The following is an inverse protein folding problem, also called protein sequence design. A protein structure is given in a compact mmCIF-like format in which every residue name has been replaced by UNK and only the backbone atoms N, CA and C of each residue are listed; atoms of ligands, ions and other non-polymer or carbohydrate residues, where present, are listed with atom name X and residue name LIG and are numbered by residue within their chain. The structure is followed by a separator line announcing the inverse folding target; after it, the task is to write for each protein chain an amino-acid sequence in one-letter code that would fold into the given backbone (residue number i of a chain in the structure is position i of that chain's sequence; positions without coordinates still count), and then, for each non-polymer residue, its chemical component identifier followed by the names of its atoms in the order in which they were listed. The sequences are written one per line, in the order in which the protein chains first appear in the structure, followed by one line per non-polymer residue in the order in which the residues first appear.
data_IF_148875086944
#
_entry.id   IF_148875086944
#
_cell.length_a   1.000
_cell.length_b   1.000
_cell.length_c   1.000
_cell.angle_alpha   90.00
_cell.angle_beta   90.00
_cell.angle_gamma   90.00
#
_symmetry.space_group_name_H-M   'P 1'
#
loop_
_entity.id
_entity.type
_entity.pdbx_description
1 polymer ?
#
# COMPACT_ATOMS: atom_id res chain seq x y z
N UNK A 1 -8.15 -33.85 0.52
CA UNK A 1 -7.06 -33.37 -0.77
C UNK A 1 -6.68 -31.87 -0.31
N UNK A 2 -5.44 -31.24 -0.59
CA UNK A 2 -5.39 -29.97 -0.57
C UNK A 2 -4.14 -29.68 -1.81
N UNK A 3 -5.41 -28.39 -2.18
CA UNK A 3 -4.74 -27.01 -2.94
C UNK A 3 -4.06 -26.28 -2.86
N UNK A 4 -2.99 -25.48 -2.95
CA UNK A 4 -2.37 -24.61 -2.86
C UNK A 4 -2.06 -23.27 -4.19
N UNK A 5 -3.01 -22.13 -3.74
CA UNK A 5 -3.00 -21.35 -5.34
C UNK A 5 -2.03 -20.41 -4.80
N UNK A 6 -0.66 -20.47 -5.35
CA UNK A 6 0.03 -19.37 -5.25
C UNK A 6 0.10 -17.92 -6.64
N UNK A 7 -0.35 -16.92 -6.40
CA UNK A 7 -0.20 -16.09 -7.44
C UNK A 7 1.05 -15.83 -7.58
N UNK A 8 1.07 -15.05 -8.72
CA UNK A 8 2.40 -14.37 -9.05
C UNK A 8 2.45 -12.88 -8.97
N UNK A 9 3.91 -12.22 -8.76
CA UNK A 9 3.70 -11.31 -7.89
C UNK A 9 3.03 -9.84 -8.92
N UNK A 10 2.13 -8.99 -7.73
CA UNK A 10 1.30 -8.23 -8.09
C UNK A 10 -0.15 -8.66 -8.69
N UNK A 11 -0.64 -10.27 -8.61
CA UNK A 11 -1.83 -10.38 -8.11
C UNK A 11 -2.12 -10.99 -7.02
N UNK A 12 -3.03 -11.50 -6.76
CA UNK A 12 -4.38 -11.75 -5.86
C UNK A 12 -5.37 -12.83 -5.77
N UNK A 13 -5.08 -14.20 -5.61
CA UNK A 13 -6.55 -15.28 -5.60
C UNK A 13 -8.21 -14.66 -5.79
N UNK A 14 -8.77 -14.08 -6.45
CA UNK A 14 -9.54 -13.68 -6.27
C UNK A 14 -10.78 -14.73 -6.10
N UNK A 15 -10.99 -15.77 -6.74
CA UNK A 15 -12.17 -16.97 -6.67
C UNK A 15 -11.24 -18.06 -6.88
N UNK A 16 -11.66 -19.44 -6.36
CA UNK A 16 -11.01 -20.26 -5.99
C UNK A 16 -12.16 -21.44 -6.43
N UNK A 17 -12.67 -22.30 -7.59
CA UNK A 17 -14.01 -22.85 -7.37
C UNK A 17 -13.44 -24.48 -7.95
N UNK A 18 -13.87 -25.23 -6.65
CA UNK A 18 -13.72 -26.75 -6.79
C UNK A 18 -15.01 -27.32 -7.56
N UNK A 19 -15.62 -27.95 -8.66
CA UNK A 19 -16.30 -29.10 -9.09
C UNK A 19 -16.65 -30.27 -9.29
N UNK A 20 -17.36 -30.64 -9.07
CA UNK A 20 -17.10 -32.56 -9.52
C UNK A 20 -17.96 -32.45 -10.86
N UNK A 21 -18.17 -33.98 -11.40
CA UNK A 21 -18.28 -34.10 -13.17
C UNK A 21 -19.46 -33.82 -13.18
N UNK A 22 -20.79 -33.62 -12.16
CA UNK A 22 -22.04 -33.60 -12.36
C UNK A 22 -22.35 -31.64 -12.26
N UNK A 23 -21.10 -30.66 -12.37
CA UNK A 23 -21.04 -29.71 -11.74
C UNK A 23 -21.21 -28.82 -10.93
N UNK A 24 -21.44 -30.15 -9.88
CA UNK A 24 -22.06 -29.02 -8.65
C UNK A 24 -20.36 -28.79 -7.53
N UNK A 25 -20.91 -27.66 -6.86
CA UNK A 25 -19.24 -27.02 -6.41
C UNK A 25 -19.24 -27.60 -4.98
N UNK A 26 -18.10 -28.32 -4.65
CA UNK A 26 -17.66 -28.70 -3.44
C UNK A 26 -17.42 -27.49 -2.81
N UNK A 27 -17.47 -28.19 -1.35
CA UNK A 27 -17.04 -27.60 -0.42
C UNK A 27 -15.73 -27.11 0.01
N UNK A 28 -15.00 -25.56 0.26
CA UNK A 28 -13.63 -25.41 0.69
C UNK A 28 -13.54 -24.97 1.93
N UNK A 29 -12.66 -25.75 2.15
CA UNK A 29 -12.30 -24.96 3.58
C UNK A 29 -10.71 -24.46 3.70
N UNK A 30 -11.05 -23.33 3.93
CA UNK A 30 -9.73 -22.83 3.51
C UNK A 30 -8.80 -22.86 5.06
N UNK A 31 -7.12 -22.75 4.99
CA UNK A 31 -6.52 -23.51 5.92
C UNK A 31 -5.40 -21.93 5.99
N UNK A 32 -5.72 -21.04 5.33
CA UNK A 32 -4.59 -19.76 5.50
C UNK A 32 -3.95 -20.05 4.79
N UNK A 33 -2.92 -19.05 4.22
CA UNK A 33 -1.16 -18.94 3.57
C UNK A 33 -1.52 -19.48 2.11
N UNK A 34 -3.22 -19.46 1.59
CA UNK A 34 -3.28 -19.87 -0.09
C UNK A 34 -3.29 -21.76 0.10
N UNK A 35 -3.78 -22.01 1.06
CA UNK A 35 -4.31 -23.29 0.91
C UNK A 35 -5.47 -23.70 1.15
N UNK A 36 -5.93 -24.32 0.40
CA UNK A 36 -7.43 -24.90 0.46
C UNK A 36 -7.99 -26.40 0.37
N UNK A 37 -8.45 -26.91 1.39
CA UNK A 37 -8.83 -28.46 1.51
C UNK A 37 -10.13 -28.80 0.78
N UNK A 38 -10.27 -29.56 0.73
CA UNK A 38 -11.54 -30.76 0.18
C UNK A 38 -11.80 -32.09 0.14
N UNK A 39 -12.77 -32.60 0.06
CA UNK A 39 -12.97 -33.83 0.03
C UNK A 39 -13.50 -34.46 -0.98
N UNK A 40 -12.55 -35.07 -1.69
CA UNK A 40 -12.93 -35.41 -3.42
C UNK A 40 -14.22 -36.32 -2.56
N UNK A 41 -14.90 -36.70 -4.11
CA UNK A 41 -16.04 -37.52 -4.49
C UNK A 41 -15.33 -38.69 -4.95
N UNK A 42 -16.35 -39.49 -4.74
CA UNK A 42 -15.69 -40.43 -5.41
C UNK A 42 -16.04 -40.69 -7.05
N UNK A 43 -15.93 -39.27 -7.63
CA UNK A 43 -15.94 -38.78 -9.31
C UNK A 43 -14.43 -37.78 -9.07
N UNK A 44 -14.41 -37.37 -10.77
CA UNK A 44 -13.75 -36.36 -11.46
C UNK A 44 -13.81 -35.47 -10.71
N UNK A 45 -13.01 -34.14 -10.53
CA UNK A 45 -13.17 -33.01 -10.61
C UNK A 45 -12.57 -32.30 -10.77
N UNK A 46 -12.93 -30.94 -11.11
CA UNK A 46 -12.35 -29.74 -12.21
C UNK A 46 -11.95 -28.62 -11.32
N UNK A 47 -10.51 -28.22 -11.19
CA UNK A 47 -10.50 -27.03 -9.99
C UNK A 47 -10.30 -25.93 -11.02
N UNK A 48 -10.69 -24.36 -10.58
CA UNK A 48 -10.61 -23.51 -11.54
C UNK A 48 -10.33 -21.97 -10.59
N UNK A 49 -9.07 -21.57 -10.71
CA UNK A 49 -9.31 -20.61 -9.70
C UNK A 49 -8.52 -19.31 -10.75
N UNK A 50 -9.40 -18.23 -10.82
CA UNK A 50 -9.08 -16.95 -10.98
C UNK A 50 -8.11 -15.60 -10.13
N UNK A 51 -7.72 -15.44 -10.69
CA UNK A 51 -6.16 -14.08 -10.46
C UNK A 51 -6.65 -12.47 -10.39
N UNK A 52 -6.76 -11.95 -9.64
CA UNK A 52 -6.71 -10.24 -10.24
C UNK A 52 -5.36 -9.46 -9.93
N UNK A 53 -5.25 -8.66 -10.49
CA UNK A 53 -3.92 -7.56 -10.52
C UNK A 53 -4.91 -6.81 -8.60
N UNK A 54 -3.47 -7.15 -8.17
CA UNK A 54 -3.94 -6.18 -6.73
C UNK A 54 -4.29 -4.71 -7.31
N UNK A 55 -5.05 -4.00 -7.52
CA UNK A 55 -4.86 -2.60 -7.38
C UNK A 55 -3.71 -1.98 -6.77
N UNK A 56 -2.63 -1.25 -7.43
CA UNK A 56 -2.03 -0.48 -6.44
C UNK A 56 -3.44 1.05 -5.49
N UNK A 57 -3.60 0.25 -4.89
CA UNK A 57 -4.19 1.81 -3.88
C UNK A 57 -3.11 2.90 -4.21
N UNK A 58 -3.17 3.94 -4.36
CA UNK A 58 -2.70 4.93 -4.19
C UNK A 58 -1.66 4.97 -2.69
N UNK A 59 -0.24 4.90 -2.68
CA UNK A 59 0.53 4.45 -2.19
C UNK A 59 0.40 5.28 -0.90
N UNK A 60 -0.57 4.46 0.60
CA UNK A 60 -0.11 5.07 1.87
C UNK A 60 0.64 6.38 1.20
N UNK A 61 0.78 7.43 1.71
CA UNK A 61 2.15 8.24 1.74
C UNK A 61 3.20 7.57 2.21
N UNK A 62 3.99 7.15 1.74
CA UNK A 62 5.47 6.75 2.46
C UNK A 62 5.58 7.79 3.77
N UNK A 63 5.62 7.57 4.84
CA UNK A 63 6.03 8.23 6.07
C UNK A 63 7.07 9.12 5.91
N UNK A 64 6.66 10.46 6.56
CA UNK A 64 7.89 11.18 6.02
C UNK A 64 9.41 10.98 6.80
N UNK A 65 10.34 11.46 6.30
CA UNK A 65 11.93 11.02 6.44
C UNK A 65 12.23 11.55 7.87
N UNK A 66 11.45 12.58 8.61
CA UNK A 66 11.58 13.45 9.51
C UNK A 66 10.85 12.95 10.99
N UNK A 67 12.51 12.62 11.61
CA UNK A 67 12.33 11.77 12.73
C UNK A 67 11.28 12.45 13.75
N UNK A 68 11.40 14.06 13.94
CA UNK A 68 10.06 14.96 14.74
C UNK A 68 9.32 14.94 14.71
N UNK A 69 8.60 14.83 13.27
CA UNK A 69 7.35 15.00 12.94
C UNK A 69 6.70 13.92 13.23
N UNK A 70 5.69 13.96 14.09
CA UNK A 70 4.76 12.79 14.41
C UNK A 70 2.98 12.83 13.60
N UNK A 71 3.00 11.76 12.78
CA UNK A 71 2.04 11.38 11.97
C UNK A 71 0.33 12.14 12.09
N UNK A 72 0.38 11.76 13.80
CA UNK A 72 -1.28 12.79 13.87
C UNK A 72 -1.02 14.06 14.05
N UNK A 73 0.28 14.99 13.93
CA UNK A 73 0.40 16.25 14.11
C UNK A 73 -0.72 16.81 13.44
N UNK A 74 -1.40 18.28 13.72
CA UNK A 74 -2.08 19.17 13.07
C UNK A 74 -1.21 19.03 11.53
N UNK A 75 0.16 19.62 11.96
CA UNK A 75 0.81 20.01 10.75
C UNK A 75 1.73 19.04 9.89
N UNK A 76 1.55 17.33 10.02
CA UNK A 76 1.61 16.84 9.29
C UNK A 76 1.43 16.47 7.59
N UNK A 77 0.01 16.71 7.22
CA UNK A 77 -0.32 17.06 5.97
C UNK A 77 0.62 18.26 5.18
N UNK A 78 0.21 19.44 6.32
CA UNK A 78 1.25 20.40 5.47
C UNK A 78 2.86 19.91 5.03
N UNK A 79 3.43 19.62 6.78
CA UNK A 79 4.75 19.10 6.05
C UNK A 79 5.06 18.18 4.49
N UNK A 80 3.83 17.12 4.79
CA UNK A 80 3.60 16.33 3.57
C UNK A 80 3.83 16.89 2.54
N UNK A 81 2.83 17.86 2.31
CA UNK A 81 2.66 18.42 1.01
C UNK A 81 4.00 19.05 1.10
N UNK A 82 4.28 20.38 1.49
CA UNK A 82 5.49 20.98 1.40
C UNK A 82 6.59 20.10 0.93
N UNK A 83 6.98 18.87 1.47
CA UNK A 83 7.96 17.45 1.10
C UNK A 83 7.93 17.14 -0.10
N UNK A 84 6.71 16.92 -0.41
CA UNK A 84 6.59 15.97 -1.83
C UNK A 84 7.02 17.38 -3.16
N UNK A 85 6.49 18.17 -2.65
CA UNK A 85 6.52 19.73 -3.77
C UNK A 85 8.35 19.83 -3.73
N UNK A 86 9.45 19.53 -2.92
CA UNK A 86 10.27 19.52 -2.91
C UNK A 86 10.95 21.16 -2.33
N UNK A 87 9.71 21.90 -1.90
CA UNK A 87 9.85 23.26 -1.37
C UNK A 87 10.33 23.05 0.19
N UNK A 88 10.50 22.01 0.81
CA UNK A 88 11.31 22.31 2.01
C UNK A 88 12.06 20.71 2.13
N UNK A 89 13.21 20.00 2.37
CA UNK A 89 14.09 19.30 2.63
C UNK A 89 14.70 19.11 4.09
N UNK A 90 14.81 19.65 4.84
CA UNK A 90 14.47 18.98 6.42
C UNK A 90 15.86 20.26 6.77
N UNK A 91 16.01 20.11 7.55
CA UNK A 91 17.25 20.90 8.89
C UNK A 91 18.34 19.73 8.96
N UNK A 92 19.79 20.78 9.16
CA UNK A 92 20.76 19.59 8.97
C UNK A 92 21.11 18.63 7.70
N UNK A 93 20.85 17.19 8.26
CA UNK A 93 21.19 15.98 7.08
C UNK A 93 19.88 15.51 6.71
N UNK A 94 18.71 16.43 6.76
CA UNK A 94 17.79 15.92 6.29
C UNK A 94 16.74 15.42 7.02
N UNK A 95 17.02 14.79 8.02
CA UNK A 95 16.73 13.88 8.70
C UNK A 95 15.59 14.37 9.96
N UNK A 96 15.48 15.53 9.93
CA UNK A 96 14.75 16.53 10.99
C UNK A 96 14.30 18.11 10.22
N UNK A 97 12.89 18.31 10.68
CA UNK A 97 12.46 19.17 10.08
C UNK A 97 12.14 20.94 11.58
N UNK A 98 12.43 19.86 12.45
CA UNK A 98 11.95 20.98 14.13
C UNK A 98 10.15 21.93 13.68
N UNK A 99 9.53 21.18 13.43
CA UNK A 99 8.67 22.37 13.36
C UNK A 99 8.03 22.97 14.24
N UNK A 100 8.44 22.99 15.82
CA UNK A 100 8.39 23.70 16.76
C UNK A 100 9.37 24.65 16.95
N UNK A 101 10.33 24.36 15.62
CA UNK A 101 11.71 25.53 15.67
C UNK A 101 11.35 26.90 15.13
N UNK A 102 11.45 28.36 15.65
CA UNK A 102 11.74 29.04 14.94
C UNK A 102 12.48 29.56 13.63
N UNK A 103 11.16 29.99 12.56
CA UNK A 103 12.21 30.01 11.06
C UNK A 103 12.92 31.63 11.30
N UNK A 104 14.00 31.29 10.32
CA UNK A 104 14.21 32.71 10.35
C UNK A 104 13.27 33.42 9.06
N UNK A 105 13.65 35.15 8.66
CA UNK A 105 13.54 35.53 7.57
C UNK A 105 13.84 35.00 6.60
N UNK A 106 15.32 34.80 6.50
CA UNK A 106 15.89 34.14 4.87
C UNK A 106 15.17 32.65 4.65
N UNK A 107 14.22 31.90 5.68
CA UNK A 107 13.96 30.64 5.65
C UNK A 107 12.66 30.68 4.89
N UNK A 108 11.67 31.48 5.20
CA UNK A 108 10.46 32.09 4.71
C UNK A 108 10.48 32.63 3.62
N UNK A 109 11.04 33.76 3.31
CA UNK A 109 11.59 34.46 1.74
C UNK A 109 11.64 32.83 0.69
N UNK A 110 13.09 32.35 1.12
CA UNK A 110 13.01 30.64 0.59
C UNK A 110 12.01 29.94 -0.20
N UNK A 111 11.27 29.73 0.45
CA UNK A 111 10.00 28.99 0.70
C UNK A 111 9.02 29.84 -0.12
N UNK A 112 8.54 30.53 -0.12
CA UNK A 112 7.78 31.40 -0.83
C UNK A 112 8.47 31.74 -2.08
N UNK A 113 9.58 31.75 -1.94
CA UNK A 113 10.03 32.17 -3.82
C UNK A 113 9.69 30.76 -4.29
N UNK A 114 10.25 29.53 -4.10
CA UNK A 114 10.08 27.83 -4.28
C UNK A 114 8.38 27.72 -4.55
N UNK A 115 7.66 28.30 -4.07
CA UNK A 115 6.19 28.23 -4.24
C UNK A 115 5.76 28.93 -4.94
N UNK A 116 6.70 29.85 -5.62
CA UNK A 116 5.90 31.15 -6.78
C UNK A 116 6.86 29.97 -7.71
N UNK A 117 7.87 29.57 -7.82
CA UNK A 117 8.10 28.77 -8.87
C UNK A 117 7.37 27.50 -9.52
N UNK A 118 7.07 26.89 -8.41
CA UNK A 118 5.86 25.71 -8.33
C UNK A 118 4.63 26.06 -8.96
N UNK A 119 4.28 27.16 -9.16
CA UNK A 119 2.83 27.39 -9.31
C UNK A 119 3.26 28.31 -10.93
N UNK A 120 4.21 28.35 -11.41
CA UNK A 120 4.55 28.82 -12.65
C UNK A 120 4.73 28.24 -14.18
#
# INVERSE_FOLDING_TARGET
MTVTATPDEGYQLDTLTVTDNQGNRLKLTDQGGGKFTFIMPGSQVKVEASFVLIPEEPDQPEPLPFADVDETAWYYDGVAYVYEKGLMTGTGDGSTLTPQGQATRAQAAVLLMRWQEALS
#
